data_IF_000062733468
#
_entry.id   IF_000062733468
#
_cell.length_a   1.000
_cell.length_b   1.000
_cell.length_c   1.000
_cell.angle_alpha   90.00
_cell.angle_beta   90.00
_cell.angle_gamma   90.00
#
_symmetry.space_group_name_H-M   'P 1'
#
loop_
_entity.id
_entity.type
_entity.pdbx_description
1 polymer ?
#
# COMPACT_ATOMS: atom_id res chain seq x y z
N UNK A 1 3.46 23.52 16.93
CA UNK A 1 2.56 22.52 16.59
C UNK A 1 3.18 21.04 16.04
N UNK A 2 3.23 20.05 16.51
CA UNK A 2 3.71 18.93 15.87
C UNK A 2 2.87 17.98 14.51
N UNK A 3 2.95 17.43 13.69
CA UNK A 3 2.47 17.05 12.92
C UNK A 3 3.31 15.36 12.65
N UNK A 4 2.03 14.46 12.70
CA UNK A 4 2.90 13.13 11.99
C UNK A 4 2.11 12.66 10.57
N UNK A 5 2.83 11.66 9.96
CA UNK A 5 2.55 11.49 8.84
C UNK A 5 2.43 9.58 8.58
N UNK A 6 1.46 9.17 7.89
CA UNK A 6 1.15 7.85 8.01
C UNK A 6 1.51 7.46 6.41
N UNK A 7 2.28 6.77 6.28
CA UNK A 7 2.87 6.70 5.00
C UNK A 7 2.80 4.46 5.37
N UNK A 8 2.15 4.07 4.09
CA UNK A 8 1.90 2.39 3.83
C UNK A 8 3.06 2.19 2.58
N UNK A 9 3.66 1.70 3.33
CA UNK A 9 5.32 0.80 2.58
C UNK A 9 4.86 -0.84 1.68
N UNK A 10 5.08 -1.11 1.24
CA UNK A 10 5.09 -2.64 0.40
C UNK A 10 6.27 -3.53 -0.23
N UNK A 11 6.14 -4.41 0.02
CA UNK A 11 7.03 -5.07 -0.99
C UNK A 11 6.52 -5.51 -2.20
N UNK A 12 7.00 -5.09 -3.86
CA UNK A 12 6.67 -5.83 -4.59
C UNK A 12 7.31 -7.30 -4.58
N UNK A 13 6.64 -8.06 -6.12
CA UNK A 13 7.32 -9.20 -6.51
C UNK A 13 8.73 -9.11 -7.03
N UNK A 14 9.20 -7.51 -7.34
CA UNK A 14 11.13 -7.88 -7.64
C UNK A 14 11.73 -7.81 -6.42
N UNK A 15 10.96 -7.77 -5.07
CA UNK A 15 11.51 -7.19 -4.12
C UNK A 15 11.93 -5.64 -3.73
N UNK A 16 11.48 -4.89 -4.44
CA UNK A 16 11.39 -3.22 -4.50
C UNK A 16 10.70 -2.84 -3.25
N UNK A 17 10.89 -1.86 -2.81
CA UNK A 17 9.65 -0.85 -1.57
C UNK A 17 8.94 0.09 -2.55
N UNK A 18 7.86 0.01 -2.49
CA UNK A 18 6.23 0.70 -2.92
C UNK A 18 6.20 1.49 -1.95
N UNK A 19 5.85 2.97 -1.82
CA UNK A 19 4.55 3.64 -1.56
C UNK A 19 3.20 3.34 -1.78
N UNK A 20 2.53 2.82 -0.92
CA UNK A 20 1.16 2.63 -1.26
C UNK A 20 -0.08 3.47 -0.81
N UNK A 21 0.19 4.20 0.16
CA UNK A 21 -0.60 5.08 0.95
C UNK A 21 0.47 6.41 0.96
N UNK A 22 -0.11 8.02 0.99
CA UNK A 22 0.46 8.73 2.66
C UNK A 22 -0.89 9.53 2.77
N UNK A 23 -0.63 9.88 3.69
CA UNK A 23 -2.28 10.74 4.58
C UNK A 23 -1.03 11.47 6.05
N UNK A 24 -1.84 12.56 5.88
CA UNK A 24 -1.67 13.22 6.86
C UNK A 24 -2.77 13.69 7.38
N UNK A 25 -3.24 12.80 8.96
CA UNK A 25 -4.20 13.04 9.31
C UNK A 25 -3.78 14.76 10.69
N UNK A 26 -4.98 15.03 11.15
CA UNK A 26 -4.92 16.23 12.18
C UNK A 26 -4.75 15.56 13.61
N UNK A 27 -4.52 14.26 13.68
CA UNK A 27 -3.99 14.01 15.03
C UNK A 27 -4.05 12.76 15.11
N UNK A 28 -2.88 12.04 15.32
CA UNK A 28 -2.66 10.02 15.33
C UNK A 28 -4.25 9.54 16.64
N UNK A 29 -4.82 9.38 15.79
CA UNK A 29 -6.09 8.91 16.58
C UNK A 29 -6.27 7.07 16.14
N UNK A 30 -6.91 6.72 16.92
CA UNK A 30 -7.72 5.14 16.42
C UNK A 30 -8.11 5.05 14.79
N UNK A 31 -9.42 6.39 14.66
CA UNK A 31 -10.13 6.93 14.08
C UNK A 31 -9.53 6.41 12.78
N UNK A 32 -8.53 7.98 12.74
CA UNK A 32 -7.45 7.94 11.57
C UNK A 32 -6.79 6.72 11.00
N UNK A 33 -6.03 5.99 12.32
CA UNK A 33 -5.98 4.40 11.48
C UNK A 33 -6.63 3.50 10.85
N UNK A 34 -8.09 3.68 11.46
CA UNK A 34 -9.06 2.78 10.99
C UNK A 34 -9.22 2.93 9.29
N UNK A 35 -9.60 4.54 9.52
CA UNK A 35 -9.95 4.87 8.06
C UNK A 35 -8.96 5.02 6.91
N UNK A 36 -7.57 5.36 7.49
CA UNK A 36 -5.84 4.94 6.46
C UNK A 36 -6.17 3.45 5.95
N UNK A 37 -6.53 2.39 7.17
CA UNK A 37 -6.33 1.19 6.33
C UNK A 37 -7.47 0.42 5.98
N UNK A 38 -8.63 0.75 6.13
CA UNK A 38 -9.70 0.75 5.04
C UNK A 38 -9.64 1.29 3.22
N UNK A 39 -8.82 2.32 3.44
CA UNK A 39 -8.74 2.81 2.34
C UNK A 39 -7.81 1.94 1.33
N UNK A 40 -6.72 1.90 3.02
CA UNK A 40 -5.44 1.18 1.60
C UNK A 40 -6.29 -0.38 1.24
N UNK A 41 -6.73 -0.78 2.19
CA UNK A 41 -7.37 -2.11 1.34
C UNK A 41 -8.34 -1.67 0.06
N UNK A 42 -8.97 -0.81 -0.10
CA UNK A 42 -9.69 -0.64 -0.91
C UNK A 42 -8.93 -0.51 -2.25
N UNK A 43 -7.66 0.22 -2.49
CA UNK A 43 -6.76 0.37 -2.90
C UNK A 43 -5.46 -0.68 -3.36
N UNK A 44 -5.38 -1.20 -2.54
CA UNK A 44 -4.08 -2.13 -2.87
C UNK A 44 -4.23 -3.45 -3.48
N UNK A 45 -5.85 -3.65 -4.29
CA UNK A 45 -6.09 -4.39 -4.62
C UNK A 45 -5.66 -4.22 -6.29
N UNK A 46 -5.40 -3.49 -6.44
CA UNK A 46 -4.89 -3.22 -8.41
C UNK A 46 -3.30 -3.04 -8.56
N UNK A 47 -2.93 -2.29 -7.69
CA UNK A 47 -1.55 -1.83 -7.71
C UNK A 47 0.24 -2.47 -7.68
N UNK A 48 0.20 -3.43 -6.67
CA UNK A 48 0.65 -4.72 -6.91
C UNK A 48 0.95 -5.12 -8.14
N UNK A 49 2.29 -4.71 -9.30
CA UNK A 49 3.01 -5.45 -10.10
C UNK A 49 2.84 -6.83 -9.86
N UNK A 50 2.10 -7.62 -10.49
CA UNK A 50 1.58 -8.80 -10.47
C UNK A 50 3.22 -9.88 -10.87
N UNK A 51 3.79 -10.77 -10.91
CA UNK A 51 4.71 -11.65 -11.00
C UNK A 51 4.27 -11.77 -12.82
N UNK A 52 5.52 -11.22 -13.36
CA UNK A 52 4.94 -11.73 -14.80
C UNK A 52 4.96 -13.05 -15.29
N UNK A 53 3.17 -13.85 -15.18
CA UNK A 53 3.24 -15.15 -15.48
C UNK A 53 3.79 -15.73 -16.86
N UNK A 54 4.96 -15.67 -17.27
CA UNK A 54 6.00 -16.55 -18.15
C UNK A 54 4.97 -17.48 -18.45
N UNK A 55 4.62 -17.66 -20.05
CA UNK A 55 3.51 -18.61 -20.72
C UNK A 55 4.21 -19.77 -20.68
N UNK A 56 3.36 -20.82 -19.97
CA UNK A 56 4.00 -22.06 -20.17
C UNK A 56 4.20 -22.81 -21.27
N UNK A 57 5.34 -23.06 -21.54
CA UNK A 57 5.62 -23.72 -22.95
C UNK A 57 5.11 -24.90 -23.54
N UNK A 58 4.35 -24.88 -24.50
CA UNK A 58 3.50 -26.00 -25.26
C UNK A 58 4.55 -27.32 -25.28
N UNK A 59 4.48 -28.20 -24.75
CA UNK A 59 5.07 -29.25 -25.07
C UNK A 59 4.76 -30.20 -26.38
#
# INVERSE_FOLDING_TARGET
MSQAVLIAVGIDWDGRRQILAVEMPNRESRSAWRDFLVGLKKKSLWSMRQPQRSPKPLS
#
